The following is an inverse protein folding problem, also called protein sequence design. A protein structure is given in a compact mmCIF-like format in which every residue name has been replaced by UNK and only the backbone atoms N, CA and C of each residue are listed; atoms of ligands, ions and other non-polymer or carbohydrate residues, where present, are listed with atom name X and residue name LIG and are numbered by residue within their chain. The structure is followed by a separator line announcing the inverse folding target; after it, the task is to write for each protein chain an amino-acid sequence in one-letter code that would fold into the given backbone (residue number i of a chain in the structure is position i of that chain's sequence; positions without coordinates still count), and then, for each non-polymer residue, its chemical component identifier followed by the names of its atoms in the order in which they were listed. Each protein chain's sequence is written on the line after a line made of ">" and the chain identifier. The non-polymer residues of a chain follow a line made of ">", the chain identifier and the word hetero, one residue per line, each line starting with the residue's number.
data_IF_134574832356
#
_entry.id   IF_134574832356
#
_cell.length_a   1.000
_cell.length_b   1.000
_cell.length_c   1.000
_cell.angle_alpha   90.00
_cell.angle_beta   90.00
_cell.angle_gamma   90.00
#
_symmetry.space_group_name_H-M   'P 1'
#
loop_
_entity.id
_entity.type
_entity.pdbx_description
1 polymer ?
#
# COMPACT_ATOMS: atom_id res chain seq x y z
N UNK A 1 -7.91 20.06 -7.57
CA UNK A 1 -6.59 18.82 -7.26
C UNK A 1 -6.35 19.31 -6.30
N UNK A 2 -6.88 17.57 -5.59
CA UNK A 2 -5.84 17.95 -3.77
C UNK A 2 -4.93 18.02 -3.92
N UNK A 3 -4.07 18.08 -2.57
CA UNK A 3 -3.08 18.43 -2.45
C UNK A 3 -2.35 16.56 -1.88
N UNK A 4 -1.49 16.21 -2.65
CA UNK A 4 -0.81 14.50 -2.42
C UNK A 4 -0.79 14.90 -0.88
N UNK A 5 -1.39 13.59 -0.07
CA UNK A 5 -1.12 13.59 1.47
C UNK A 5 -0.26 11.88 1.27
N UNK A 6 0.10 12.12 2.77
CA UNK A 6 1.18 10.83 2.92
C UNK A 6 1.14 9.79 2.34
N UNK A 7 0.16 9.03 1.72
CA UNK A 7 -0.63 7.70 1.05
C UNK A 7 -0.17 8.18 -0.29
N UNK A 8 -0.40 8.75 -0.90
CA UNK A 8 0.18 9.62 -1.97
C UNK A 8 1.49 9.50 -2.32
N UNK A 9 2.05 10.09 -1.12
CA UNK A 9 4.14 9.61 -1.13
C UNK A 9 4.38 8.37 -0.91
N UNK A 10 3.87 7.91 -0.26
CA UNK A 10 3.97 6.16 0.22
C UNK A 10 3.92 5.57 -1.26
N UNK A 11 2.62 5.86 -1.43
CA UNK A 11 2.63 5.07 -3.45
C UNK A 11 3.15 5.39 -4.35
N UNK A 12 4.46 6.65 -4.44
CA UNK A 12 4.73 7.31 -5.14
C UNK A 12 5.62 6.45 -5.36
N UNK A 13 6.81 6.32 -4.03
CA UNK A 13 7.79 5.27 -3.53
C UNK A 13 7.27 4.06 -4.00
N UNK A 14 6.54 3.35 -3.40
CA UNK A 14 6.44 1.60 -3.52
C UNK A 14 6.24 1.82 -5.26
N UNK A 15 5.70 2.52 -5.95
CA UNK A 15 5.38 2.50 -7.77
C UNK A 15 7.05 2.88 -8.04
N UNK A 16 7.35 4.07 -7.74
CA UNK A 16 8.41 4.58 -9.02
C UNK A 16 9.89 4.55 -8.84
N UNK A 17 9.75 4.12 -7.04
CA UNK A 17 11.67 3.44 -6.95
C UNK A 17 11.09 2.43 -6.54
N UNK A 18 10.55 1.37 -5.93
CA UNK A 18 10.64 0.01 -5.60
C UNK A 18 9.79 -0.76 -6.63
N UNK A 19 9.07 -0.45 -7.61
CA UNK A 19 8.21 -1.23 -8.67
C UNK A 19 6.99 -2.18 -8.39
N UNK A 20 6.54 -1.34 -6.96
CA UNK A 20 5.13 -1.85 -6.49
C UNK A 20 4.01 -1.33 -6.67
N UNK A 21 3.29 -1.26 -8.06
CA UNK A 21 2.66 -0.33 -9.17
C UNK A 21 0.77 -1.16 -8.59
N UNK A 22 0.82 -2.07 -8.18
CA UNK A 22 -0.14 -3.11 -8.47
C UNK A 22 0.20 -3.83 -9.82
N UNK A 23 -0.52 -4.77 -9.91
CA UNK A 23 -0.28 -6.05 -11.16
C UNK A 23 -1.34 -5.97 -12.00
N UNK A 24 -2.03 -6.83 -12.97
CA UNK A 24 -2.96 -7.33 -13.61
C UNK A 24 -3.17 -8.58 -13.60
N UNK A 25 -4.51 -9.00 -12.70
CA UNK A 25 -5.17 -10.21 -12.80
C UNK A 25 -6.73 -10.52 -13.22
N UNK A 26 -6.38 -11.60 -14.24
CA UNK A 26 -7.61 -11.93 -15.12
C UNK A 26 -8.50 -10.53 -15.94
N UNK A 27 -7.44 -9.79 -16.28
CA UNK A 27 -7.89 -8.63 -17.38
C UNK A 27 -8.17 -7.47 -16.16
N UNK A 28 -7.88 -7.11 -14.74
CA UNK A 28 -8.52 -6.41 -13.90
C UNK A 28 -7.34 -6.20 -13.17
N UNK A 29 -6.94 -4.65 -13.56
CA UNK A 29 -6.09 -3.61 -12.86
C UNK A 29 -6.43 -4.39 -11.63
N UNK A 30 -5.31 -4.69 -10.50
CA UNK A 30 -5.16 -4.68 -9.39
C UNK A 30 -4.70 -3.62 -8.72
N UNK A 31 -5.25 -2.87 -7.84
CA UNK A 31 -4.53 -1.88 -6.58
C UNK A 31 -4.68 -2.34 -5.32
N UNK A 32 -3.34 -2.08 -4.21
CA UNK A 32 -3.41 -1.89 -3.09
C UNK A 32 -4.77 -1.58 -2.33
N UNK A 33 -5.25 -0.66 -2.49
CA UNK A 33 -6.55 0.53 -1.71
C UNK A 33 -7.90 -1.02 -2.46
N UNK A 34 -8.16 -1.63 -3.25
CA UNK A 34 -8.86 -2.81 -3.19
C UNK A 34 -8.78 -3.22 -1.87
N UNK A 35 -8.29 -3.91 -1.50
CA UNK A 35 -7.93 -4.70 -0.01
C UNK A 35 -8.05 -3.85 0.71
N UNK A 36 -8.44 -2.48 1.23
CA UNK A 36 -7.92 -1.83 2.31
C UNK A 36 -9.26 -1.44 2.58
N UNK A 37 -10.00 -1.68 3.68
CA UNK A 37 -11.40 -1.40 4.02
C UNK A 37 -11.43 0.01 4.57
N UNK A 38 -12.58 0.32 4.65
CA UNK A 38 -12.72 2.00 4.68
C UNK A 38 -12.14 2.63 6.02
N UNK A 39 -12.43 2.16 6.92
CA UNK A 39 -12.12 2.90 8.32
C UNK A 39 -11.56 1.43 8.96
N UNK A 40 -10.54 1.48 10.69
CA UNK A 40 -10.48 0.73 11.26
C UNK A 40 -8.64 0.53 11.15
N UNK A 41 -8.01 -0.19 12.17
CA UNK A 41 -6.48 -0.57 12.33
C UNK A 41 -5.82 -1.36 11.13
N UNK A 42 -4.95 -0.50 10.30
CA UNK A 42 -4.12 -1.14 9.38
C UNK A 42 -2.75 -1.05 9.73
N UNK A 43 -2.25 -2.32 9.72
CA UNK A 43 -0.79 -2.46 10.57
C UNK A 43 0.32 -2.48 8.87
N UNK A 44 1.50 -2.03 8.86
CA UNK A 44 2.52 -2.28 8.07
C UNK A 44 2.30 -3.39 7.35
N UNK A 45 2.83 -4.62 8.12
CA UNK A 45 2.35 -5.85 8.07
C UNK A 45 1.43 -6.07 7.09
N UNK A 46 -0.08 -5.84 7.19
CA UNK A 46 -1.03 -6.34 6.65
C UNK A 46 -1.00 -5.56 5.13
N UNK A 47 -0.56 -4.19 5.95
CA UNK A 47 -0.69 -3.47 3.88
C UNK A 47 0.92 -4.05 3.37
N UNK A 48 1.76 -4.51 4.16
CA UNK A 48 2.82 -5.01 3.08
C UNK A 48 2.28 -6.25 2.30
N UNK A 49 1.47 -7.08 3.03
CA UNK A 49 0.50 -8.49 2.64
C UNK A 49 -0.17 -7.91 1.53
N UNK A 50 -0.62 -7.11 1.83
CA UNK A 50 -1.96 -6.48 0.47
C UNK A 50 -1.04 -5.76 -0.80
N UNK A 51 0.12 -5.46 -0.66
CA UNK A 51 1.21 -4.83 -1.87
C UNK A 51 1.04 -5.87 -2.55
N UNK A 52 1.66 -7.14 -1.78
CA UNK A 52 2.34 -8.61 -2.57
C UNK A 52 0.94 -9.11 -3.53
N UNK A 53 -0.21 -9.02 -3.01
CA UNK A 53 -1.46 -9.48 -3.21
C UNK A 53 -1.50 -8.94 -4.67
N UNK A 54 -1.04 -7.21 -4.55
CA UNK A 54 -2.05 -6.91 -5.48
C UNK A 54 -0.99 -6.82 -6.56
N UNK A 55 0.23 -7.22 -7.05
CA UNK A 55 0.95 -7.95 -7.78
C UNK A 55 0.87 -9.35 -8.51
N UNK A 56 -0.37 -9.77 -7.58
CA UNK A 56 -0.40 -11.15 -8.17
C UNK A 56 0.32 -12.42 -7.71
N UNK A 57 0.67 -11.79 -6.47
CA UNK A 57 2.12 -12.60 -5.95
C UNK A 57 1.30 -13.16 -4.21
N UNK A 58 1.23 -14.61 -4.05
CA UNK A 58 1.37 -15.04 -2.75
C UNK A 58 2.28 -14.38 -1.64
N UNK A 59 1.87 -13.52 -0.91
CA UNK A 59 2.83 -13.35 0.12
C UNK A 59 3.59 -13.84 1.32
N UNK A 60 2.91 -15.03 1.19
CA UNK A 60 3.71 -16.23 1.86
C UNK A 60 4.67 -16.74 1.06
N UNK A 61 4.87 -16.42 0.57
CA UNK A 61 6.34 -16.55 -0.34
C UNK A 61 7.54 -15.97 0.21
N UNK A 62 6.48 -14.85 0.36
CA UNK A 62 8.25 -13.66 1.32
C UNK A 62 8.21 -13.52 2.66
N UNK A 63 9.83 -13.80 2.83
CA UNK A 63 10.46 -13.68 4.40
C UNK A 63 10.30 -12.67 5.11
N UNK A 64 9.83 -12.59 6.51
CA UNK A 64 9.78 -11.52 7.34
C UNK A 64 11.31 -10.64 6.88
N UNK A 65 12.10 -10.95 6.16
CA UNK A 65 13.23 -9.81 6.06
C UNK A 65 12.66 -8.99 4.89
N UNK A 66 12.12 -9.28 3.70
CA UNK A 66 12.14 -9.12 2.46
C UNK A 66 10.51 -8.12 2.67
N UNK A 67 9.92 -8.74 3.66
CA UNK A 67 9.02 -7.78 3.92
C UNK A 67 9.13 -6.37 5.11
N UNK A 68 10.16 -6.41 5.65
CA UNK A 68 10.25 -5.48 6.37
C UNK A 68 10.75 -4.46 5.67
N UNK A 69 11.12 -4.41 4.17
CA UNK A 69 11.48 -3.03 3.33
C UNK A 69 10.28 -2.43 3.03
N UNK A 70 9.56 -3.52 2.54
CA UNK A 70 7.71 -2.92 2.62
C UNK A 70 6.73 -1.88 4.11
N UNK A 71 7.40 -2.46 4.83
CA UNK A 71 7.37 -1.81 6.38
C UNK A 71 7.56 -0.81 6.75
N UNK A 72 9.02 -0.60 6.28
CA UNK A 72 9.70 0.50 6.47
C UNK A 72 9.52 1.58 5.55
N UNK A 73 8.85 1.42 4.48
CA UNK A 73 8.27 2.33 3.49
C UNK A 73 7.18 2.76 4.14
N UNK A 74 6.18 2.27 4.45
CA UNK A 74 5.01 2.35 5.28
C UNK A 74 5.02 3.28 6.46
N UNK A 75 6.04 2.77 7.47
CA UNK A 75 6.19 3.45 8.28
C UNK A 75 7.10 5.08 8.08
N UNK A 76 7.65 5.40 7.14
CA UNK A 76 8.55 6.54 6.74
C UNK A 76 7.37 7.28 6.68
N UNK A 77 6.47 6.66 5.88
CA UNK A 77 5.50 8.22 5.09
C UNK A 77 4.09 8.16 6.10
N UNK A 78 3.83 7.21 6.84
CA UNK A 78 2.57 7.37 7.47
C UNK A 78 3.01 7.48 9.31
N UNK A 79 4.25 7.71 9.31
CA UNK A 79 4.49 7.77 10.95
C UNK A 79 4.42 6.83 11.96
N UNK A 80 3.72 5.81 11.64
CA UNK A 80 3.86 4.68 12.45
C UNK A 80 3.38 3.62 11.60
N UNK A 81 3.67 2.80 12.40
CA UNK A 81 2.88 1.16 12.24
C UNK A 81 1.84 0.54 11.95
N UNK A 82 0.77 1.60 12.74
CA UNK A 82 -0.45 1.51 12.64
C UNK A 82 -1.12 2.51 12.32
N UNK A 83 -2.48 2.74 11.40
CA UNK A 83 -2.60 4.11 11.07
C UNK A 83 -4.19 3.69 10.90
N UNK A 84 -5.70 3.69 11.05
CA UNK A 84 -6.90 3.71 10.50
C UNK A 84 -6.76 3.79 8.99
N UNK A 85 -7.72 2.99 8.10
CA UNK A 85 -7.67 2.79 6.80
C UNK A 85 -8.27 4.10 6.13
N UNK A 86 -9.13 4.80 7.11
CA UNK A 86 -9.26 6.08 6.11
C UNK A 86 -8.48 7.17 5.65
N UNK A 87 -7.26 7.20 6.45
CA UNK A 87 -5.60 7.90 5.99
C UNK A 87 -5.27 6.66 4.87
N UNK A 88 -5.34 5.70 4.34
CA UNK A 88 -4.95 5.17 2.99
C UNK A 88 -5.77 4.94 2.13
N UNK A 89 -5.72 6.69 1.47
CA UNK A 89 -6.78 6.95 0.47
C UNK A 89 -6.03 7.76 -0.30
N UNK A 90 -6.11 8.23 -1.34
CA UNK A 90 -5.29 9.34 -2.68
C UNK A 90 -5.98 10.76 -2.25
N UNK A 91 -5.42 11.73 -1.56
CA UNK A 91 -5.84 12.98 -1.38
C UNK A 91 -6.50 13.92 -2.98
N UNK A 92 -6.41 13.02 -3.90
CA UNK A 92 -6.77 13.51 -5.23
C UNK A 92 -8.46 13.11 -5.56
N UNK A 93 -8.82 12.66 -4.52
CA UNK A 93 -10.44 12.47 -4.61
C UNK A 93 -10.90 13.82 -5.03
N UNK A 94 -11.22 13.40 -6.79
CA UNK A 94 -12.40 14.50 -7.70
C UNK A 94 -13.39 14.52 -6.57
N UNK A 95 -13.99 15.47 -6.35
CA UNK A 95 -15.36 15.86 -6.20
C UNK A 95 -15.89 16.26 -7.58
#
# INVERSE_FOLDING_TARGET
>A
MGRPNAFDGMMHEFCANLGWCGGVEDRTPLHVSDFIPDTGPVSADQFASWLIMAEGLDPDLFSASERSQLKTVFVKHMGTDVVDASKLRSGHHSV
#
